data_IF_076615513010
#
_entry.id   IF_076615513010
#
_cell.length_a   1.000
_cell.length_b   1.000
_cell.length_c   1.000
_cell.angle_alpha   90.00
_cell.angle_beta   90.00
_cell.angle_gamma   90.00
#
_symmetry.space_group_name_H-M   'P 1'
#
loop_
_entity.id
_entity.type
_entity.pdbx_description
1 polymer ?
#
# COMPACT_ATOMS: atom_id res chain seq x y z
N UNK A 1 21.27 -9.92 17.79
CA UNK A 1 20.29 -9.15 17.15
C UNK A 1 20.72 -8.64 15.50
N UNK A 2 20.40 -9.25 14.32
CA UNK A 2 21.15 -8.71 13.84
C UNK A 2 20.13 -8.04 12.30
N UNK A 3 20.22 -7.20 11.56
CA UNK A 3 19.69 -6.26 10.69
C UNK A 3 20.47 -6.44 9.76
N UNK A 4 19.25 -6.44 8.28
CA UNK A 4 19.82 -5.98 7.10
C UNK A 4 18.88 -5.82 6.59
N UNK A 5 19.17 -4.63 5.67
CA UNK A 5 18.20 -3.80 4.79
C UNK A 5 18.57 -5.05 3.49
N UNK A 6 17.02 -5.11 3.06
CA UNK A 6 16.47 -5.99 1.69
C UNK A 6 16.33 -4.88 0.91
N UNK A 7 16.35 -4.35 0.78
CA UNK A 7 15.73 -2.95 -0.65
C UNK A 7 15.50 -1.84 0.67
N UNK A 8 14.76 -0.92 -0.74
CA UNK A 8 14.71 0.46 0.06
C UNK A 8 13.68 0.83 1.36
N UNK A 9 12.72 -0.11 0.79
CA UNK A 9 11.26 0.09 2.38
C UNK A 9 11.52 -1.48 3.02
N UNK A 10 12.56 -2.45 2.78
CA UNK A 10 12.51 -4.23 3.51
C UNK A 10 13.57 -4.12 4.22
N UNK A 11 13.24 -4.72 5.28
CA UNK A 11 14.36 -5.08 6.59
C UNK A 11 14.48 -6.69 7.07
N UNK A 12 15.35 -7.14 7.01
CA UNK A 12 14.72 -8.79 7.44
C UNK A 12 15.81 -8.75 8.88
N UNK A 13 15.42 -9.04 9.84
CA UNK A 13 15.65 -8.74 11.46
C UNK A 13 15.75 -10.34 12.02
N UNK A 14 17.45 -11.09 12.81
CA UNK A 14 17.25 -11.91 13.07
C UNK A 14 17.25 -11.74 14.71
N UNK A 15 16.45 -12.46 15.57
CA UNK A 15 16.50 -12.42 16.60
C UNK A 15 16.49 -13.52 17.46
N UNK A 16 18.12 -13.70 18.14
CA UNK A 16 18.57 -14.73 19.08
C UNK A 16 17.54 -14.92 20.01
N UNK A 17 17.49 -16.41 21.22
CA UNK A 17 16.99 -16.38 22.22
C UNK A 17 17.45 -15.66 23.10
N UNK A 18 18.78 -15.19 22.78
CA UNK A 18 19.56 -14.06 24.06
C UNK A 18 18.38 -12.65 23.56
N UNK A 19 18.51 -12.20 22.81
CA UNK A 19 17.70 -11.20 22.56
C UNK A 19 16.56 -10.81 22.94
N UNK A 20 15.73 -11.62 22.77
CA UNK A 20 14.30 -11.67 23.06
C UNK A 20 14.20 -11.96 24.51
N UNK A 21 15.13 -12.62 25.29
CA UNK A 21 15.15 -12.81 27.20
C UNK A 21 14.97 -11.39 27.45
N UNK A 22 16.23 -10.45 26.88
CA UNK A 22 15.74 -9.25 27.14
C UNK A 22 15.03 -8.54 27.19
N UNK A 23 14.15 -8.81 26.18
CA UNK A 23 12.75 -7.89 26.73
C UNK A 23 11.89 -9.19 26.98
N UNK A 24 12.21 -9.78 27.61
CA UNK A 24 11.10 -10.96 28.37
C UNK A 24 10.08 -11.87 27.67
N UNK A 25 10.71 -12.00 26.29
CA UNK A 25 9.77 -12.97 25.59
C UNK A 25 10.84 -14.27 25.28
N UNK A 26 9.77 -15.41 24.63
CA UNK A 26 9.99 -16.32 24.04
C UNK A 26 10.03 -16.51 22.23
N UNK A 27 10.70 -17.51 21.51
CA UNK A 27 10.69 -17.44 20.08
C UNK A 27 9.10 -18.16 19.77
N UNK A 28 8.63 -18.70 20.93
CA UNK A 28 7.11 -19.76 20.69
C UNK A 28 6.08 -18.73 21.39
N UNK A 29 6.58 -17.72 22.09
CA UNK A 29 5.59 -16.79 22.78
C UNK A 29 5.58 -15.06 22.17
N UNK A 30 6.33 -15.08 20.84
CA UNK A 30 6.66 -13.37 20.19
C UNK A 30 5.19 -13.97 19.44
N UNK A 31 4.34 -12.15 19.54
CA UNK A 31 3.17 -11.96 19.16
C UNK A 31 3.45 -10.97 18.07
N UNK A 32 3.05 -10.72 17.20
CA UNK A 32 3.41 -9.78 15.80
C UNK A 32 3.25 -8.44 16.47
N UNK A 33 2.63 -7.52 17.67
CA UNK A 33 2.80 -6.61 17.84
C UNK A 33 4.02 -6.22 18.89
N UNK A 34 4.49 -7.38 19.55
CA UNK A 34 5.75 -7.73 20.42
C UNK A 34 7.21 -7.52 19.15
N UNK A 35 6.85 -8.64 17.98
CA UNK A 35 7.94 -8.51 17.00
C UNK A 35 7.89 -6.96 16.33
N UNK A 36 6.69 -6.55 15.73
CA UNK A 36 6.46 -5.05 15.63
C UNK A 36 7.46 -3.82 16.89
N UNK A 37 7.26 -4.25 17.95
CA UNK A 37 8.17 -2.93 19.01
C UNK A 37 9.53 -2.98 18.76
N UNK A 38 9.95 -4.48 18.85
CA UNK A 38 11.33 -4.70 18.43
C UNK A 38 12.11 -4.23 17.45
N UNK A 39 11.23 -4.34 16.31
CA UNK A 39 11.62 -4.35 14.67
C UNK A 39 11.92 -2.76 14.83
N UNK A 40 10.56 -1.61 15.06
CA UNK A 40 11.05 -0.61 15.63
C UNK A 40 11.97 -0.30 16.18
N UNK A 41 12.29 -0.60 17.38
CA UNK A 41 13.35 -0.29 18.18
C UNK A 41 14.98 -0.49 17.54
N UNK A 42 15.01 -1.65 17.12
CA UNK A 42 15.98 -2.15 16.25
C UNK A 42 16.44 -1.10 15.24
N UNK A 43 15.83 -0.85 14.16
CA UNK A 43 15.67 -0.15 13.15
C UNK A 43 15.93 1.35 13.60
N UNK A 44 15.31 1.87 14.33
CA UNK A 44 15.93 3.16 15.31
C UNK A 44 17.20 2.78 15.98
N UNK A 45 17.44 2.12 16.55
CA UNK A 45 19.16 1.83 17.18
C UNK A 45 19.97 1.65 16.13
N UNK A 46 19.64 1.43 14.80
CA UNK A 46 20.35 1.06 13.94
C UNK A 46 20.48 2.27 12.87
N UNK A 47 20.32 3.26 12.99
CA UNK A 47 19.78 4.69 12.34
C UNK A 47 18.71 4.31 11.25
N UNK A 48 18.12 3.52 10.90
CA UNK A 48 16.87 3.17 9.86
C UNK A 48 15.86 3.75 10.21
N UNK A 49 14.91 4.83 9.20
CA UNK A 49 13.82 5.36 9.43
C UNK A 49 12.78 4.36 8.67
N UNK A 50 11.65 4.22 9.90
CA UNK A 50 10.67 3.29 9.55
C UNK A 50 9.67 4.49 9.28
N UNK A 51 9.40 5.07 8.21
CA UNK A 51 7.81 5.37 8.23
C UNK A 51 6.89 5.35 7.43
N UNK A 52 5.79 5.48 8.22
CA UNK A 52 4.38 4.62 7.47
C UNK A 52 3.83 3.49 8.10
N UNK A 53 3.35 3.04 7.64
CA UNK A 53 2.50 1.32 7.98
C UNK A 53 3.70 0.68 7.69
N UNK A 54 3.74 -0.11 8.69
CA UNK A 54 4.80 -1.55 8.70
C UNK A 54 4.05 -3.06 8.79
N UNK A 55 4.20 -3.77 8.23
CA UNK A 55 3.45 -5.37 7.62
C UNK A 55 5.11 -5.85 8.25
N UNK A 56 5.04 -6.53 9.22
CA UNK A 56 5.84 -7.83 9.40
C UNK A 56 5.02 -9.00 9.18
N UNK A 57 5.98 -9.97 9.06
CA UNK A 57 6.05 -11.43 9.29
C UNK A 57 7.29 -11.97 10.16
N UNK A 58 6.84 -12.88 11.14
CA UNK A 58 7.87 -13.34 11.69
C UNK A 58 7.40 -15.04 11.67
N UNK A 59 8.63 -15.53 11.67
CA UNK A 59 9.27 -17.15 11.00
C UNK A 59 9.92 -17.69 12.26
N UNK A 60 9.24 -18.76 13.43
CA UNK A 60 9.78 -18.80 14.56
C UNK A 60 10.88 -19.97 13.91
N UNK A 61 12.03 -20.12 14.42
CA UNK A 61 12.83 -21.31 14.18
C UNK A 61 13.43 -21.51 15.55
N UNK A 62 13.92 -22.74 15.55
CA UNK A 62 14.88 -23.66 16.67
C UNK A 62 15.72 -22.62 17.36
N UNK A 63 16.38 -21.79 16.73
CA UNK A 63 17.64 -20.63 16.92
C UNK A 63 17.18 -19.57 17.66
N UNK A 64 15.77 -19.20 16.69
CA UNK A 64 15.56 -17.84 17.00
C UNK A 64 14.15 -17.05 16.40
N UNK A 65 13.62 -16.09 15.61
CA UNK A 65 12.87 -15.44 14.98
C UNK A 65 13.43 -14.95 13.59
N UNK A 66 13.17 -15.15 12.81
CA UNK A 66 13.70 -14.59 11.32
C UNK A 66 11.94 -13.22 11.13
N UNK A 67 12.79 -12.24 11.12
CA UNK A 67 11.40 -10.96 10.76
C UNK A 67 11.70 -10.53 9.36
N UNK A 68 10.68 -10.14 8.73
CA UNK A 68 10.61 -9.55 7.81
C UNK A 68 9.40 -8.34 7.61
N UNK A 69 10.11 -7.30 7.84
CA UNK A 69 9.32 -5.83 8.08
C UNK A 69 9.31 -5.20 6.64
N UNK A 70 7.97 -4.86 6.53
CA UNK A 70 8.05 -3.76 4.86
C UNK A 70 7.50 -2.47 5.57
N UNK A 71 8.15 -1.61 4.64
CA UNK A 71 7.50 -0.19 4.74
C UNK A 71 6.39 0.01 3.97
N UNK A 72 5.33 0.12 4.12
CA UNK A 72 4.62 0.57 3.00
C UNK A 72 4.13 2.10 3.34
N UNK A 73 4.18 3.17 2.19
CA UNK A 73 4.00 4.53 2.36
C UNK A 73 2.46 5.13 3.02
N UNK A 74 2.35 5.17 3.60
CA UNK A 74 0.91 5.55 3.76
C UNK A 74 0.49 6.44 2.93
N UNK A 75 -0.73 6.80 2.01
CA UNK A 75 -1.41 7.86 0.91
C UNK A 75 -2.12 7.28 -0.17
N UNK A 76 -2.14 7.87 -1.00
CA UNK A 76 -2.93 7.43 -2.01
C UNK A 76 -2.13 8.51 -3.02
N UNK A 77 -1.98 8.11 -4.50
CA UNK A 77 -1.51 8.68 -5.48
C UNK A 77 -3.08 8.91 -6.55
N UNK A 78 -3.24 9.91 -6.96
CA UNK A 78 -4.17 10.30 -7.52
C UNK A 78 -3.94 10.72 -9.22
N UNK A 79 -5.19 10.26 -9.82
CA UNK A 79 -5.38 10.54 -11.78
C UNK A 79 -6.46 11.42 -11.96
N UNK A 80 -6.19 12.24 -12.96
CA UNK A 80 -7.89 12.53 -13.49
C UNK A 80 -7.90 11.89 -14.74
N UNK A 81 -9.39 11.52 -14.93
CA UNK A 81 -9.72 11.01 -16.69
C UNK A 81 -10.55 12.39 -17.15
N UNK A 82 -10.35 12.89 -18.26
CA UNK A 82 -10.94 14.13 -18.98
C UNK A 82 -12.82 12.95 -19.49
N UNK A 83 -12.56 11.57 -19.63
CA UNK A 83 -13.86 11.04 -20.07
C UNK A 83 -13.85 9.78 -19.76
N UNK A 84 -14.84 9.05 -19.92
CA UNK A 84 -14.88 7.58 -19.55
C UNK A 84 -14.57 6.59 -20.43
N UNK A 85 -14.41 7.03 -21.22
CA UNK A 85 -13.61 5.70 -22.28
C UNK A 85 -11.69 5.88 -21.99
N UNK A 86 -11.36 6.97 -21.77
CA UNK A 86 -10.33 7.01 -21.07
C UNK A 86 -9.87 5.82 -19.89
N UNK A 87 -10.77 6.05 -19.45
CA UNK A 87 -11.04 5.63 -18.00
C UNK A 87 -11.86 4.10 -18.04
N UNK A 88 -12.09 3.47 -18.63
CA UNK A 88 -12.74 2.42 -19.33
C UNK A 88 -11.08 1.29 -19.79
N UNK A 89 -11.08 2.29 -20.79
CA UNK A 89 -9.15 1.83 -21.29
C UNK A 89 -8.48 1.39 -19.84
N UNK A 90 -8.16 2.32 -19.12
CA UNK A 90 -7.60 1.86 -17.65
C UNK A 90 -7.87 0.84 -17.05
N UNK A 91 -9.05 0.51 -17.23
CA UNK A 91 -9.72 -0.46 -16.37
C UNK A 91 -9.90 -1.85 -16.93
N UNK A 92 -9.64 -1.87 -18.58
CA UNK A 92 -9.49 -2.80 -19.24
C UNK A 92 -8.13 -3.54 -19.22
N UNK A 93 -6.91 -2.22 -18.88
CA UNK A 93 -5.71 -2.85 -19.13
C UNK A 93 -5.28 -3.46 -17.96
N UNK A 94 -6.18 -2.98 -16.65
CA UNK A 94 -5.97 -3.56 -15.70
C UNK A 94 -6.79 -4.25 -14.71
N UNK A 95 -7.38 -5.09 -15.98
CA UNK A 95 -8.60 -6.33 -16.03
C UNK A 95 -7.80 -7.27 -14.61
N UNK A 96 -6.80 -7.27 -15.16
CA UNK A 96 -6.64 -8.78 -14.22
C UNK A 96 -5.06 -8.68 -13.33
N UNK A 97 -4.77 -7.10 -12.76
CA UNK A 97 -4.39 -6.57 -11.78
C UNK A 97 -5.22 -6.29 -10.63
N UNK A 98 -5.05 -6.86 -9.61
CA UNK A 98 -5.85 -6.18 -8.47
C UNK A 98 -5.74 -5.39 -7.60
N UNK A 99 -6.21 -4.29 -7.69
CA UNK A 99 -5.82 -2.72 -7.24
C UNK A 99 -7.12 -2.04 -6.57
N UNK A 100 -6.70 -2.30 -5.10
CA UNK A 100 -8.40 -1.36 -4.77
C UNK A 100 -7.91 0.53 -4.57
N UNK A 101 -9.04 0.79 -5.01
CA UNK A 101 -9.27 2.40 -5.87
C UNK A 101 -10.44 2.90 -5.89
N UNK A 102 -10.60 4.10 -5.57
CA UNK A 102 -11.76 4.77 -4.98
C UNK A 102 -12.28 5.99 -6.43
N UNK A 103 -13.28 6.25 -6.71
CA UNK A 103 -13.65 7.09 -8.04
C UNK A 103 -14.47 7.99 -7.68
N UNK A 104 -14.64 9.14 -8.06
CA UNK A 104 -15.35 10.53 -7.90
C UNK A 104 -15.29 11.12 -9.40
N UNK A 105 -16.39 11.61 -9.30
CA UNK A 105 -16.95 12.85 -10.19
C UNK A 105 -17.14 14.44 -9.51
N UNK A 106 -15.97 15.28 -10.70
CA UNK A 106 -15.87 16.61 -9.66
C UNK A 106 -15.08 17.49 -11.10
N UNK A 107 -15.72 18.54 -10.81
CA UNK A 107 -15.15 19.73 -12.12
C UNK A 107 -14.88 19.08 -13.83
N UNK A 108 -16.15 18.53 -13.75
CA UNK A 108 -16.18 18.14 -15.12
C UNK A 108 -15.04 16.81 -15.39
N UNK A 109 -14.42 16.00 -14.75
CA UNK A 109 -13.70 14.97 -14.30
C UNK A 109 -13.44 13.77 -13.74
N UNK A 110 -12.97 12.79 -14.07
CA UNK A 110 -12.98 11.96 -13.37
C UNK A 110 -11.91 11.78 -12.40
N UNK A 111 -11.77 10.97 -11.19
CA UNK A 111 -10.88 11.22 -10.52
C UNK A 111 -10.71 9.92 -9.28
N UNK A 112 -9.45 9.44 -9.62
CA UNK A 112 -9.27 8.04 -9.19
C UNK A 112 -7.82 7.97 -8.08
N UNK A 113 -8.49 7.20 -7.09
CA UNK A 113 -7.53 7.35 -6.10
C UNK A 113 -7.10 5.91 -6.40
N UNK A 114 -5.43 5.48 -6.37
CA UNK A 114 -4.53 4.60 -5.96
C UNK A 114 -3.69 4.61 -4.59
N UNK A 115 -3.84 3.55 -4.21
CA UNK A 115 -2.77 3.19 -2.75
C UNK A 115 -1.20 3.71 -3.59
N UNK A 116 -0.61 4.28 -2.90
CA UNK A 116 0.73 4.24 -3.51
C UNK A 116 2.02 3.36 -4.10
N UNK A 117 1.94 2.24 -3.18
CA UNK A 117 2.14 1.00 -3.60
C UNK A 117 1.91 0.60 -4.81
N UNK A 118 0.79 0.68 -5.90
CA UNK A 118 0.43 0.15 -6.72
C UNK A 118 0.78 1.28 -7.92
N UNK A 119 2.22 0.95 -8.01
CA UNK A 119 3.40 1.50 -9.12
C UNK A 119 2.96 0.91 -10.67
N UNK A 120 2.48 -0.77 -10.22
CA UNK A 120 1.78 -0.85 -11.81
C UNK A 120 1.07 -0.27 -12.64
N UNK A 121 -0.40 -0.26 -11.74
CA UNK A 121 -1.23 -0.02 -11.78
C UNK A 121 -1.49 1.78 -12.41
N UNK A 122 -0.26 2.42 -11.30
CA UNK A 122 -0.24 3.78 -11.50
C UNK A 122 0.82 4.17 -12.72
N UNK A 123 1.59 3.44 -13.28
CA UNK A 123 2.18 3.70 -14.46
C UNK A 123 1.38 3.20 -15.97
N UNK A 124 -0.32 2.18 -15.66
CA UNK A 124 -1.30 2.23 -16.60
C UNK A 124 -2.21 3.67 -16.54
N UNK A 125 -2.27 3.92 -15.06
CA UNK A 125 -2.88 5.03 -15.06
C UNK A 125 -2.65 6.49 -16.03
N UNK A 126 -1.02 6.43 -16.10
CA UNK A 126 -0.77 7.70 -16.74
C UNK A 126 -0.51 7.47 -18.46
N UNK A 127 -0.76 6.66 -18.97
CA UNK A 127 -0.92 5.89 -19.84
C UNK A 127 -2.50 6.73 -20.42
N UNK A 128 -3.64 6.73 -19.88
CA UNK A 128 -4.71 7.17 -20.04
C UNK A 128 -5.24 8.04 -19.65
N UNK A 129 -4.78 8.88 -18.80
CA UNK A 129 -5.13 10.09 -17.92
C UNK A 129 -3.71 10.57 -17.36
N UNK A 130 -3.97 11.84 -16.09
CA UNK A 130 -3.39 12.88 -15.85
C UNK A 130 -2.91 12.43 -14.11
N UNK A 131 -1.48 12.16 -14.29
CA UNK A 131 -0.96 11.74 -12.41
C UNK A 131 -1.38 13.31 -11.99
N UNK A 132 -1.87 13.29 -10.73
CA UNK A 132 -2.18 14.59 -9.80
C UNK A 132 -0.70 14.98 -8.64
N UNK A 133 -0.38 16.18 -8.58
CA UNK A 133 0.11 16.16 -7.13
C UNK A 133 -0.54 16.02 -6.18
N UNK A 134 0.49 15.78 -5.08
CA UNK A 134 0.05 15.37 -3.84
C UNK A 134 -0.54 16.70 -3.42
N UNK A 135 -2.05 16.46 -2.80
CA UNK A 135 -2.76 17.64 -2.01
C UNK A 135 -3.43 16.71 -0.60
N UNK A 136 -2.72 17.31 0.46
CA UNK A 136 -3.73 16.86 1.57
C UNK A 136 -5.24 17.21 1.77
N UNK A 137 -5.21 17.90 1.22
CA UNK A 137 -7.06 18.40 1.39
C UNK A 137 -7.85 17.75 0.23
N UNK A 138 -7.20 17.58 -0.96
CA UNK A 138 -7.87 16.76 -1.79
C UNK A 138 -9.21 16.11 -1.11
N UNK A 139 -9.11 14.47 -0.76
CA UNK A 139 -10.01 13.97 0.12
C UNK A 139 -10.81 14.63 0.59
N UNK A 140 -11.31 15.52 1.68
CA UNK A 140 -12.16 16.20 1.99
C UNK A 140 -12.70 17.11 1.04
N UNK A 141 -12.18 17.45 -0.05
CA UNK A 141 -12.77 18.45 -1.26
C UNK A 141 -13.43 17.61 -1.36
N UNK A 142 -13.38 16.02 -2.44
CA UNK A 142 -13.71 15.40 -3.18
C UNK A 142 -15.36 14.82 -2.11
N UNK A 143 -14.83 14.66 -0.89
CA UNK A 143 -16.32 14.24 0.39
C UNK A 143 -16.91 15.50 0.74
N UNK A 144 -16.80 16.90 0.11
CA UNK A 144 -17.74 18.05 0.26
C UNK A 144 -17.98 18.23 -0.99
N UNK A 145 -17.47 17.98 -1.65
CA UNK A 145 -18.25 19.09 -3.29
C UNK A 145 -18.17 17.59 -4.56
N UNK A 146 -17.47 16.69 -4.19
CA UNK A 146 -17.13 15.67 -5.18
C UNK A 146 -18.49 14.63 -4.89
N UNK A 147 -18.80 14.27 -6.45
CA UNK A 147 -19.69 12.99 -6.63
C UNK A 147 -18.75 11.81 -6.37
N UNK A 148 -19.13 10.62 -5.42
CA UNK A 148 -18.68 9.39 -5.51
C UNK A 148 -19.56 8.10 -5.94
N UNK A 149 -18.73 7.61 -6.81
CA UNK A 149 -19.09 6.72 -7.95
C UNK A 149 -19.17 5.37 -7.70
N UNK A 150 -17.79 4.95 -6.58
CA UNK A 150 -17.05 3.95 -6.41
C UNK A 150 -16.45 3.96 -5.19
N UNK A 151 -16.52 3.35 -3.70
CA UNK A 151 -15.84 3.75 -2.47
C UNK A 151 -14.61 2.84 -2.43
N UNK A 152 -14.39 1.73 -3.11
CA UNK A 152 -13.57 0.32 -3.33
C UNK A 152 -13.82 -0.08 -4.80
N UNK A 153 -12.37 -0.66 -4.71
CA UNK A 153 -12.07 -1.76 -6.38
C UNK A 153 -12.75 -1.18 -7.36
N UNK A 154 -12.87 0.36 -7.63
CA UNK A 154 -13.22 0.89 -8.74
C UNK A 154 -13.28 0.49 -10.10
N UNK A 155 -11.74 0.06 -10.48
CA UNK A 155 -11.15 -0.56 -11.95
C UNK A 155 -12.02 -1.41 -12.06
N UNK A 156 -11.74 -2.34 -10.75
CA UNK A 156 -12.64 -3.58 -11.25
C UNK A 156 -14.03 -3.73 -11.47
N UNK A 157 -14.95 -2.54 -10.80
CA UNK A 157 -16.36 -2.40 -10.69
C UNK A 157 -16.55 -2.23 -11.55
N UNK A 158 -15.58 -0.58 -12.67
CA UNK A 158 -15.73 -0.44 -13.88
C UNK A 158 -15.52 -1.45 -15.10
N UNK A 159 -15.06 -2.60 -15.14
CA UNK A 159 -14.73 -3.81 -16.13
C UNK A 159 -15.72 -4.43 -15.70
N UNK A 160 -16.49 -4.74 -14.98
CA UNK A 160 -17.89 -5.83 -14.66
C UNK A 160 -19.04 -4.94 -14.74
N UNK A 161 -19.13 -3.69 -14.77
CA UNK A 161 -20.31 -3.30 -15.21
C UNK A 161 -20.59 -2.77 -16.75
N UNK A 162 -19.18 -2.35 -17.07
CA UNK A 162 -19.25 -1.46 -18.64
C UNK A 162 -18.59 -2.84 -19.79
N UNK A 163 -17.57 -3.64 -19.20
CA UNK A 163 -16.91 -4.58 -20.25
C UNK A 163 -16.77 -5.79 -20.99
N UNK A 164 -16.99 -6.10 -19.23
CA UNK A 164 -17.97 -7.28 -19.77
C UNK A 164 -18.84 -8.24 -20.25
N UNK A 165 -20.07 -7.06 -20.40
CA UNK A 165 -20.68 -6.98 -21.28
C UNK A 165 -20.73 -7.01 -22.86
N UNK A 166 -19.39 -6.59 -22.99
CA UNK A 166 -19.36 -6.65 -24.30
C UNK A 166 -18.39 -7.29 -25.00
N UNK A 167 -17.93 -8.38 -24.25
CA UNK A 167 -16.93 -9.59 -24.84
C UNK A 167 -17.96 -10.56 -25.08
#
# INVERSE_FOLDING_TARGET
MTIQPIGAASVALYLTPADLSEYGFTPAGLTLEQALLLTRSACADAGIVLSGSVEIEAYPECCGVLVFARVRPDGEQWFTFDDLEALLQAALALRHTPVDGALWWWEGKYWLSLPVQAEAAAAVCCEFGSPQSADPLRPARLDEAGKPIFSHNALSALFYHFLRLRS
#
